data_IF_141476709248
#
_entry.id   IF_141476709248
#
_cell.length_a   1.000
_cell.length_b   1.000
_cell.length_c   1.000
_cell.angle_alpha   90.00
_cell.angle_beta   90.00
_cell.angle_gamma   90.00
#
_symmetry.space_group_name_H-M   'P 1'
#
loop_
_entity.id
_entity.type
_entity.pdbx_description
1 polymer ?
#
# COMPACT_ATOMS: atom_id res chain seq x y z
N UNK A 1 -12.69 -34.08 -24.91
CA UNK A 1 -12.47 -32.51 -25.50
C UNK A 1 -12.69 -31.73 -23.67
N UNK A 2 -11.62 -32.24 -22.73
CA UNK A 2 -11.76 -32.05 -21.49
C UNK A 2 -11.74 -30.22 -21.21
N UNK A 3 -12.98 -30.05 -20.77
CA UNK A 3 -13.18 -28.35 -19.99
C UNK A 3 -12.28 -28.29 -18.67
N UNK A 4 -11.10 -28.50 -18.68
CA UNK A 4 -10.25 -27.64 -17.38
C UNK A 4 -11.13 -26.63 -17.40
N UNK A 5 -11.77 -26.78 -15.73
CA UNK A 5 -12.52 -25.83 -15.43
C UNK A 5 -11.28 -24.81 -14.60
N UNK A 6 -10.43 -23.96 -15.12
CA UNK A 6 -9.81 -23.44 -14.62
C UNK A 6 -10.57 -22.70 -12.91
N UNK A 7 -10.48 -23.18 -11.88
CA UNK A 7 -10.45 -22.26 -10.52
C UNK A 7 -10.42 -20.89 -10.63
N UNK A 8 -11.26 -20.33 -10.21
CA UNK A 8 -10.64 -18.59 -10.09
C UNK A 8 -9.43 -18.62 -8.73
N UNK A 9 -8.58 -17.73 -9.29
CA UNK A 9 -7.82 -17.34 -8.57
C UNK A 9 -7.88 -16.49 -6.95
N UNK A 10 -7.63 -16.76 -6.39
CA UNK A 10 -8.21 -16.12 -4.72
C UNK A 10 -7.97 -14.67 -5.08
N UNK A 11 -8.92 -13.66 -4.42
CA UNK A 11 -8.60 -12.38 -4.63
C UNK A 11 -7.17 -12.14 -4.48
N UNK A 12 -6.44 -11.24 -4.38
CA UNK A 12 -5.18 -10.39 -4.25
C UNK A 12 -5.27 -9.73 -2.75
N UNK A 13 -4.14 -9.87 -2.12
CA UNK A 13 -4.71 -9.56 -0.61
C UNK A 13 -3.43 -8.62 -0.41
N UNK A 14 -3.34 -7.92 0.46
CA UNK A 14 -2.32 -6.96 0.84
C UNK A 14 -1.15 -7.21 1.47
N UNK A 15 0.11 -6.97 0.54
CA UNK A 15 1.32 -7.69 0.63
C UNK A 15 1.89 -8.07 2.01
N UNK A 16 1.78 -6.99 3.21
CA UNK A 16 1.58 -7.40 4.57
C UNK A 16 0.61 -7.01 5.24
N UNK A 17 0.47 -7.47 6.48
CA UNK A 17 -0.49 -7.37 7.72
C UNK A 17 -0.10 -6.58 8.44
N UNK A 18 -1.02 -5.82 9.58
CA UNK A 18 -0.75 -5.37 11.02
C UNK A 18 -0.21 -6.45 11.71
N UNK A 19 -0.31 -7.96 11.26
CA UNK A 19 -0.04 -8.82 12.09
C UNK A 19 1.35 -9.24 12.12
N UNK A 20 1.91 -9.41 10.67
CA UNK A 20 2.98 -9.49 10.20
C UNK A 20 3.96 -8.50 10.73
N UNK A 21 3.61 -7.20 10.85
CA UNK A 21 4.38 -5.96 10.94
C UNK A 21 4.71 -6.27 12.65
N UNK A 22 3.82 -6.57 13.71
CA UNK A 22 3.55 -6.41 14.88
C UNK A 22 5.30 -7.81 15.60
N UNK A 23 4.97 -8.96 14.68
CA UNK A 23 5.23 -10.06 14.98
C UNK A 23 6.74 -10.09 14.25
N UNK A 24 7.32 -9.16 13.23
CA UNK A 24 8.52 -8.70 12.59
C UNK A 24 9.17 -7.33 14.28
N UNK A 25 8.30 -6.72 14.59
CA UNK A 25 8.66 -5.75 15.41
C UNK A 25 9.00 -6.20 17.00
N UNK A 26 8.21 -7.40 17.21
CA UNK A 26 8.54 -8.09 18.56
C UNK A 26 9.71 -9.14 18.34
N UNK A 27 10.14 -9.54 17.39
CA UNK A 27 11.66 -10.07 17.22
C UNK A 27 12.76 -8.97 17.21
N UNK A 28 12.56 -7.99 16.38
CA UNK A 28 13.37 -6.78 16.29
C UNK A 28 13.65 -6.16 17.61
N UNK A 29 12.88 -6.27 18.61
CA UNK A 29 12.89 -5.45 19.40
C UNK A 29 13.76 -6.61 20.57
N UNK A 30 13.70 -7.94 20.12
CA UNK A 30 14.61 -8.71 20.76
C UNK A 30 15.84 -8.16 20.61
N UNK A 31 16.35 -8.69 19.55
CA UNK A 31 17.42 -8.15 19.01
C UNK A 31 17.96 -6.69 19.81
N UNK A 32 17.29 -5.66 19.22
CA UNK A 32 17.32 -4.82 20.17
C UNK A 32 18.12 -4.44 21.52
N UNK A 33 17.40 -5.72 22.32
CA UNK A 33 17.88 -5.44 23.64
C UNK A 33 19.22 -6.72 23.92
N UNK A 34 18.89 -7.22 23.40
CA UNK A 34 20.29 -8.31 23.33
C UNK A 34 21.36 -7.54 22.62
N UNK A 35 21.56 -6.52 22.13
CA UNK A 35 22.64 -5.83 21.70
C UNK A 35 22.88 -5.77 20.11
N UNK A 36 22.21 -6.88 19.54
CA UNK A 36 22.92 -7.32 18.15
C UNK A 36 22.07 -6.21 17.14
N UNK A 37 21.40 -5.25 17.80
CA UNK A 37 20.79 -4.05 16.57
C UNK A 37 21.99 -2.56 17.43
N UNK A 38 22.73 -2.02 16.83
CA UNK A 38 23.56 -0.81 17.07
C UNK A 38 22.39 0.38 16.24
N UNK A 39 23.37 1.52 16.74
CA UNK A 39 22.42 2.44 16.54
C UNK A 39 22.53 3.27 14.59
N UNK A 40 23.91 2.89 14.00
CA UNK A 40 23.95 2.67 12.49
C UNK A 40 22.53 1.47 11.90
N UNK A 41 22.81 0.76 12.53
CA UNK A 41 21.58 -0.07 11.76
C UNK A 41 20.49 0.09 12.16
N UNK A 42 19.88 0.13 13.13
CA UNK A 42 18.66 0.94 13.45
C UNK A 42 18.14 2.30 12.53
N UNK A 43 19.32 3.30 12.50
CA UNK A 43 19.44 4.06 11.23
C UNK A 43 18.62 3.60 9.86
N UNK A 44 19.46 2.63 9.58
CA UNK A 44 19.66 2.41 8.28
C UNK A 44 18.06 1.44 8.03
N UNK A 45 17.42 0.74 9.01
CA UNK A 45 16.38 0.03 9.17
C UNK A 45 14.93 0.76 8.91
N UNK A 46 15.44 2.39 9.98
CA UNK A 46 14.52 3.17 10.00
C UNK A 46 14.05 3.82 8.31
N UNK A 47 15.07 4.00 7.41
CA UNK A 47 15.27 3.96 6.27
C UNK A 47 14.35 3.38 5.48
N UNK A 48 14.32 1.96 5.60
CA UNK A 48 13.62 1.18 4.75
C UNK A 48 12.31 1.08 4.92
N UNK A 49 12.17 1.15 6.38
CA UNK A 49 10.07 1.18 7.09
C UNK A 49 9.92 2.66 6.14
N UNK A 50 10.62 3.47 6.23
CA UNK A 50 9.94 4.68 5.30
C UNK A 50 9.94 5.07 3.93
N UNK A 51 10.69 4.15 2.96
CA UNK A 51 10.77 3.77 2.03
C UNK A 51 9.16 2.38 1.84
N UNK A 52 9.46 1.64 2.59
CA UNK A 52 8.11 0.62 2.52
C UNK A 52 6.77 1.27 2.89
N UNK A 53 6.43 2.08 3.72
CA UNK A 53 5.37 3.14 3.89
C UNK A 53 5.39 3.83 3.22
N UNK A 54 6.46 4.28 2.34
CA UNK A 54 6.02 5.10 0.48
C UNK A 54 5.18 4.14 -0.09
N UNK A 55 5.60 3.15 -0.29
CA UNK A 55 5.12 2.13 -1.31
C UNK A 55 3.78 1.71 -0.62
N UNK A 56 3.51 1.15 0.61
CA UNK A 56 2.05 0.97 0.81
C UNK A 56 1.21 2.10 0.30
N UNK A 57 1.89 3.77 0.81
CA UNK A 57 0.44 4.90 0.71
C UNK A 57 0.30 4.59 -0.95
N UNK A 58 1.71 4.69 -1.66
CA UNK A 58 1.30 4.51 -3.63
C UNK A 58 0.18 3.20 -3.57
N UNK A 59 0.50 1.91 -3.48
CA UNK A 59 -0.59 0.91 -3.56
C UNK A 59 -1.89 1.24 -3.20
N UNK A 60 -2.10 2.13 -2.10
CA UNK A 60 -3.13 2.34 -0.92
C UNK A 60 -3.70 3.80 -2.27
N UNK A 61 -2.79 4.38 -3.04
CA UNK A 61 -3.70 5.64 -3.94
C UNK A 61 -3.89 4.88 -5.00
N UNK A 62 -2.99 3.55 -5.80
CA UNK A 62 -3.81 3.22 -6.79
C UNK A 62 -4.78 2.76 -6.53
N UNK A 63 -5.19 1.69 -4.89
CA UNK A 63 -6.28 0.99 -5.03
C UNK A 63 -7.86 1.72 -4.80
N UNK A 64 -7.21 3.12 -4.05
CA UNK A 64 -8.52 4.01 -4.41
C UNK A 64 -8.74 4.89 -6.09
N UNK A 65 -7.81 4.97 -6.71
CA UNK A 65 -8.35 5.19 -7.99
C UNK A 65 -8.44 4.34 -9.01
N UNK A 66 -8.55 2.79 -9.23
CA UNK A 66 -8.76 1.74 -9.05
C UNK A 66 -10.36 1.43 -8.74
N UNK A 67 -10.37 1.62 -7.11
CA UNK A 67 -12.26 1.46 -6.86
C UNK A 67 -12.75 2.62 -7.55
N UNK A 68 -12.72 3.78 -7.47
CA UNK A 68 -13.50 4.75 -8.22
C UNK A 68 -13.87 4.66 -9.57
N UNK A 69 -13.11 3.86 -10.79
CA UNK A 69 -12.96 3.22 -11.90
C UNK A 69 -13.62 2.37 -11.94
N UNK A 70 -13.74 1.54 -11.22
CA UNK A 70 -14.81 0.24 -11.04
C UNK A 70 -16.04 0.81 -10.48
N UNK A 71 -16.21 1.97 -10.47
CA UNK A 71 -17.68 2.45 -9.68
C UNK A 71 -18.04 2.60 -8.13
N UNK A 72 -16.99 2.25 -7.52
CA UNK A 72 -16.85 2.17 -6.24
C UNK A 72 -17.51 3.80 -5.92
N UNK A 73 -18.60 3.83 -5.20
CA UNK A 73 -19.01 5.60 -4.93
C UNK A 73 -18.46 5.82 -3.48
N UNK A 74 -17.72 7.39 -3.50
CA UNK A 74 -16.99 7.41 -2.02
C UNK A 74 -17.70 7.38 -0.42
N UNK A 75 -18.81 6.63 -0.88
CA UNK A 75 -19.86 6.52 0.81
C UNK A 75 -19.29 5.06 0.95
N UNK A 76 -19.11 4.21 -0.46
CA UNK A 76 -18.67 2.59 0.21
C UNK A 76 -16.94 3.24 0.79
N UNK A 77 -15.99 4.13 -0.35
CA UNK A 77 -14.68 4.11 0.22
C UNK A 77 -14.69 4.76 1.64
N UNK A 78 -15.38 5.40 2.12
CA UNK A 78 -15.07 6.40 3.31
C UNK A 78 -14.93 5.37 4.61
N UNK A 79 -15.17 4.85 5.00
CA UNK A 79 -15.18 4.15 5.84
C UNK A 79 -13.24 3.23 6.23
N UNK A 80 -13.07 2.99 5.00
CA UNK A 80 -11.58 2.44 4.89
C UNK A 80 -10.85 3.71 5.23
N UNK A 81 -11.21 4.78 5.30
CA UNK A 81 -10.69 6.47 5.86
C UNK A 81 -10.53 6.60 6.62
N UNK A 82 -11.18 6.03 8.05
CA UNK A 82 -11.97 6.35 9.23
C UNK A 82 -12.74 6.46 9.84
N UNK A 83 -13.74 7.25 10.48
CA UNK A 83 -14.89 7.30 10.91
C UNK A 83 -15.79 8.38 9.64
N UNK A 84 -16.06 7.99 8.14
CA UNK A 84 -17.04 7.97 8.08
C UNK A 84 -17.13 9.37 7.39
N UNK A 85 -15.84 10.43 7.14
CA UNK A 85 -15.51 11.87 6.18
C UNK A 85 -15.04 11.75 5.33
N UNK A 86 -16.78 11.20 4.23
CA UNK A 86 -15.74 11.40 2.78
C UNK A 86 -15.26 12.40 2.02
N UNK A 87 -14.87 13.26 3.13
CA UNK A 87 -13.51 14.59 2.98
C UNK A 87 -12.59 14.12 2.72
N UNK A 88 -12.04 13.15 3.49
CA UNK A 88 -10.33 11.87 3.07
C UNK A 88 -10.58 11.82 1.93
N UNK A 89 -11.23 10.50 1.45
CA UNK A 89 -11.22 9.94 0.39
C UNK A 89 -11.07 11.15 -0.72
N UNK A 90 -11.97 11.81 -1.16
CA UNK A 90 -12.37 13.02 -1.56
C UNK A 90 -11.35 13.89 -2.17
N UNK A 91 -10.83 14.08 -1.27
CA UNK A 91 -9.41 15.09 -1.41
C UNK A 91 -8.52 14.88 -1.43
N UNK A 92 -8.23 13.78 -1.26
CA UNK A 92 -6.58 12.54 -1.77
C UNK A 92 -6.90 12.25 -3.07
N UNK A 93 -8.90 11.89 -3.88
CA UNK A 93 -8.66 12.04 -4.92
C UNK A 93 -8.93 13.29 -5.70
N UNK A 94 -9.11 13.88 -5.48
CA UNK A 94 -9.11 15.30 -6.50
C UNK A 94 -7.39 15.87 -6.41
N UNK A 95 -6.33 15.42 -5.49
CA UNK A 95 -4.71 15.64 -5.47
C UNK A 95 -4.37 14.54 -6.88
N UNK A 96 -4.68 13.10 -6.00
CA UNK A 96 -4.40 12.11 -7.37
C UNK A 96 -4.95 12.70 -8.82
N UNK A 97 -5.75 12.80 -8.88
CA UNK A 97 -6.40 13.43 -10.61
C UNK A 97 -5.72 14.74 -11.00
N UNK A 98 -5.30 15.54 -10.36
CA UNK A 98 -3.93 16.70 -10.43
C UNK A 98 -2.60 16.07 -11.19
N UNK A 99 -2.23 14.72 -11.12
CA UNK A 99 -1.14 14.43 -11.25
C UNK A 99 -1.32 12.88 -12.23
N UNK A 100 -2.50 12.45 -12.36
CA UNK A 100 -3.14 11.21 -13.20
C UNK A 100 -4.58 11.09 -13.19
N UNK A 101 -5.06 10.55 -14.18
CA UNK A 101 -6.40 10.45 -15.03
C UNK A 101 -6.58 9.39 -14.61
N UNK A 102 -6.06 7.93 -14.55
CA UNK A 102 -6.01 6.53 -14.14
C UNK A 102 -5.63 5.68 -13.21
N UNK A 103 -5.82 4.26 -13.21
CA UNK A 103 -4.59 3.89 -12.13
C UNK A 103 -4.03 3.28 -13.08
N UNK A 104 -4.31 3.22 -14.20
CA UNK A 104 -3.10 2.44 -15.35
C UNK A 104 -2.43 3.77 -15.41
N UNK A 105 -2.48 4.80 -15.60
CA UNK A 105 -1.31 5.99 -16.17
C UNK A 105 -0.38 6.28 -14.36
N UNK A 106 -0.96 5.57 -13.08
CA UNK A 106 -0.82 5.93 -11.43
C UNK A 106 0.16 4.61 -12.06
N UNK A 107 0.42 3.97 -12.40
CA UNK A 107 1.01 2.42 -12.31
C UNK A 107 2.36 2.58 -13.00
N UNK A 108 2.06 3.09 -14.27
CA UNK A 108 3.44 3.73 -15.35
C UNK A 108 3.85 4.64 -14.61
N UNK A 109 3.59 5.82 -13.88
CA UNK A 109 4.42 6.94 -13.30
C UNK A 109 5.07 6.14 -11.87
N UNK A 110 4.42 5.08 -11.06
CA UNK A 110 5.28 4.49 -10.30
C UNK A 110 6.29 3.71 -11.14
N UNK A 111 6.15 2.89 -12.43
CA UNK A 111 7.54 2.67 -13.01
C UNK A 111 8.74 3.32 -12.86
N UNK A 112 8.26 4.45 -13.75
CA UNK A 112 9.18 5.62 -14.09
C UNK A 112 10.17 5.81 -12.58
N UNK A 113 9.17 6.15 -11.42
CA UNK A 113 9.56 6.96 -10.84
C UNK A 113 11.23 5.22 -9.95
N UNK A 114 10.73 4.44 -10.00
CA UNK A 114 11.38 3.37 -9.23
C UNK A 114 12.48 2.90 -10.42
N UNK A 115 11.79 2.93 -11.64
CA UNK A 115 13.35 2.22 -12.76
C UNK A 115 14.09 3.35 -13.15
N UNK A 116 13.83 4.35 -12.63
CA UNK A 116 14.66 5.65 -12.84
C UNK A 116 15.79 6.15 -12.55
N UNK A 117 15.92 4.55 -11.67
CA UNK A 117 17.14 4.51 -10.19
C UNK A 117 18.76 4.89 -11.24
#
# INVERSE_FOLDING_TARGET
MDDESVAPSPPPRAPITTADVLAWLEQTAEAARAGELDAPALIDLLGQLRQASTACANASDWALLAAREAGASLRQIAPVFGKGYVRAPAARLEKLHREVLSSEQFLELMRRRMGGG
#
